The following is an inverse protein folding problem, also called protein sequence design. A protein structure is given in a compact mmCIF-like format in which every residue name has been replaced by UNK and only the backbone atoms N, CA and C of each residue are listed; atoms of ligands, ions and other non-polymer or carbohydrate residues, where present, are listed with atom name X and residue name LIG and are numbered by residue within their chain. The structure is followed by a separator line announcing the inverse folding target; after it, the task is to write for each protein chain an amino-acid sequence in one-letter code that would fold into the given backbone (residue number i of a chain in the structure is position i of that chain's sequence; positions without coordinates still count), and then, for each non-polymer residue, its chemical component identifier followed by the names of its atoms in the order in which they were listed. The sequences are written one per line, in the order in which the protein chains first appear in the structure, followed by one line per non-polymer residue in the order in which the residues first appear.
data_IF_382916462242
#
_entry.id   IF_382916462242
#
_cell.length_a   1.000
_cell.length_b   1.000
_cell.length_c   1.000
_cell.angle_alpha   90.00
_cell.angle_beta   90.00
_cell.angle_gamma   90.00
#
_symmetry.space_group_name_H-M   'P 1'
#
loop_
_entity.id
_entity.type
_entity.pdbx_description
1 polymer ?
#
# COMPACT_ATOMS: atom_id res chain seq x y z
N UNK A 1 8.56 -14.65 35.65
CA UNK A 1 8.45 -14.35 34.44
C UNK A 1 8.32 -12.86 34.49
N UNK A 2 8.57 -12.10 33.63
CA UNK A 2 8.54 -10.72 33.04
C UNK A 2 7.15 -10.94 32.16
N UNK A 3 6.19 -9.84 32.90
CA UNK A 3 4.63 -9.74 31.95
C UNK A 3 4.71 -8.87 30.81
N UNK A 4 4.25 -9.55 30.32
CA UNK A 4 3.89 -9.00 29.10
C UNK A 4 3.07 -8.06 28.25
N UNK A 5 4.23 -6.67 28.10
CA UNK A 5 3.50 -5.13 27.92
C UNK A 5 2.78 -5.32 26.52
N UNK A 6 1.50 -4.35 27.24
CA UNK A 6 0.31 -4.20 25.67
C UNK A 6 0.26 -3.02 25.72
N UNK A 7 0.05 -2.81 24.47
CA UNK A 7 -0.62 -1.27 24.19
C UNK A 7 -2.07 -1.80 24.23
N UNK A 8 -3.05 -0.92 24.15
CA UNK A 8 -4.62 -0.34 23.71
C UNK A 8 -4.72 0.11 22.90
N UNK A 9 -5.06 -0.22 21.25
CA UNK A 9 -5.73 1.25 20.69
C UNK A 9 -7.10 0.82 19.91
N UNK A 10 -7.89 1.64 20.17
CA UNK A 10 -9.48 1.74 19.99
C UNK A 10 -9.76 2.93 19.88
N UNK A 11 -11.07 3.60 18.73
CA UNK A 11 -11.53 4.64 19.20
C UNK A 11 -12.96 4.21 20.41
N UNK A 12 -13.17 3.64 20.96
CA UNK A 12 -14.37 2.88 22.10
C UNK A 12 -13.71 2.90 23.77
N UNK A 13 -14.01 3.19 24.36
CA UNK A 13 -13.22 3.66 25.19
C UNK A 13 -13.23 2.07 26.19
N UNK A 14 -14.74 1.42 26.46
CA UNK A 14 -15.20 0.39 27.05
C UNK A 14 -14.66 -0.21 26.31
N UNK A 15 -14.26 -0.74 25.51
CA UNK A 15 -13.39 -1.60 24.37
C UNK A 15 -11.73 -2.05 25.27
N UNK A 16 -11.83 -0.90 25.67
CA UNK A 16 -10.29 -0.79 25.77
C UNK A 16 -10.05 -1.29 27.06
N UNK A 17 -11.32 -1.08 28.41
CA UNK A 17 -11.36 -1.06 29.46
C UNK A 17 -11.54 -2.90 29.21
N UNK A 18 -12.54 -2.71 28.80
CA UNK A 18 -12.76 -4.64 28.54
C UNK A 18 -11.83 -5.48 27.97
N UNK A 19 -11.03 -5.06 27.44
CA UNK A 19 -9.59 -5.93 27.18
C UNK A 19 -8.70 -5.73 27.90
N UNK A 20 -8.84 -4.76 28.45
CA UNK A 20 -7.67 -4.05 29.65
C UNK A 20 -7.76 -5.76 30.68
N UNK A 21 -9.16 -5.58 31.28
CA UNK A 21 -9.83 -6.36 32.49
C UNK A 21 -9.36 -8.08 31.85
N UNK A 22 -9.57 -8.43 30.54
CA UNK A 22 -9.43 -9.26 29.86
C UNK A 22 -7.75 -9.93 30.13
N UNK A 23 -7.36 -8.95 30.01
CA UNK A 23 -5.78 -9.52 29.88
C UNK A 23 -5.18 -9.52 31.27
N UNK A 24 -5.55 -8.60 32.29
CA UNK A 24 -5.42 -8.50 33.84
C UNK A 24 -5.43 -9.85 34.03
N UNK A 25 -6.84 -10.54 34.22
CA UNK A 25 -7.59 -11.81 34.55
C UNK A 25 -6.14 -12.60 34.57
N UNK A 26 -5.16 -12.74 33.29
CA UNK A 26 -4.56 -14.12 32.79
C UNK A 26 -3.20 -13.51 33.45
N UNK A 27 -2.89 -12.63 34.34
CA UNK A 27 -1.45 -12.63 34.67
C UNK A 27 -0.10 -12.69 34.55
N UNK A 28 0.16 -12.78 33.00
CA UNK A 28 0.89 -12.73 32.02
C UNK A 28 1.02 -11.51 31.38
N UNK A 29 -0.10 -10.59 31.01
CA UNK A 29 -0.01 -9.29 30.30
C UNK A 29 -0.02 -8.20 31.27
N UNK A 30 0.39 -6.82 30.85
CA UNK A 30 0.25 -5.55 31.70
C UNK A 30 0.34 -4.85 30.72
N UNK A 31 -1.15 -3.72 30.76
CA UNK A 31 -1.11 -2.85 30.33
C UNK A 31 -0.26 -1.43 30.19
N UNK A 32 0.70 -1.02 29.23
CA UNK A 32 1.44 -0.10 29.21
C UNK A 32 0.69 1.32 29.02
N UNK A 33 0.22 1.22 28.00
CA UNK A 33 -0.10 2.55 27.33
C UNK A 33 -1.92 2.11 26.52
N UNK A 34 -2.59 3.10 26.63
CA UNK A 34 -3.74 3.21 25.74
C UNK A 34 -3.93 4.08 24.71
N UNK A 35 -4.52 4.16 24.07
CA UNK A 35 -4.65 5.35 22.57
C UNK A 35 -5.89 5.34 21.52
N UNK A 36 -6.41 6.15 21.19
CA UNK A 36 -7.49 5.89 20.25
C UNK A 36 -7.27 6.43 18.93
N UNK A 37 -6.50 6.55 18.38
CA UNK A 37 -5.93 6.93 16.85
C UNK A 37 -4.66 6.11 16.17
N UNK A 38 -4.54 6.11 14.94
CA UNK A 38 -3.57 6.03 14.27
C UNK A 38 -1.94 6.62 14.96
N UNK A 39 -2.17 7.92 15.09
CA UNK A 39 -1.04 8.72 15.69
C UNK A 39 -0.38 8.15 17.51
N UNK A 40 -1.47 7.88 17.82
CA UNK A 40 -1.42 7.64 19.38
C UNK A 40 -0.63 6.49 18.99
N UNK A 41 -1.20 5.18 18.28
CA UNK A 41 -0.36 3.85 17.65
C UNK A 41 0.86 4.21 17.50
N UNK A 42 1.59 4.99 16.80
CA UNK A 42 2.80 5.26 16.31
C UNK A 42 3.42 6.42 17.83
N UNK A 43 3.10 6.92 17.77
CA UNK A 43 3.68 7.70 19.30
C UNK A 43 4.13 6.42 20.67
N UNK A 44 2.91 5.76 20.76
CA UNK A 44 3.37 4.24 21.89
C UNK A 44 4.07 3.65 21.46
N UNK A 45 4.41 3.60 20.10
CA UNK A 45 5.05 2.20 19.54
C UNK A 45 6.49 2.91 19.84
N UNK A 46 6.22 4.23 19.62
CA UNK A 46 8.43 4.90 19.71
C UNK A 46 8.39 4.88 21.37
N UNK A 47 7.71 5.48 22.09
CA UNK A 47 7.32 5.71 23.67
C UNK A 47 8.27 4.51 24.41
N UNK A 48 7.38 3.74 23.72
CA UNK A 48 6.55 2.48 24.96
C UNK A 48 7.12 1.14 24.88
N UNK A 49 7.61 1.15 23.51
CA UNK A 49 7.67 0.09 22.72
C UNK A 49 7.13 -1.36 23.55
N UNK A 50 6.27 -1.57 23.09
CA UNK A 50 5.24 -2.89 24.16
C UNK A 50 5.31 -3.76 23.17
N UNK A 51 5.46 -5.14 23.99
CA UNK A 51 5.41 -6.54 23.33
C UNK A 51 4.72 -6.67 22.29
N UNK A 52 3.34 -6.44 22.96
CA UNK A 52 2.08 -6.18 22.34
C UNK A 52 0.95 -4.86 21.60
N UNK A 53 0.82 -5.01 20.52
CA UNK A 53 -0.21 -3.75 20.36
C UNK A 53 -1.23 -4.49 19.83
N UNK A 54 -2.70 -4.25 20.84
CA UNK A 54 -3.75 -4.64 19.85
C UNK A 54 -4.34 -3.26 19.39
N UNK A 55 -4.87 -3.06 17.95
CA UNK A 55 -4.97 -2.12 17.34
C UNK A 55 -6.70 -2.79 16.57
N UNK A 56 -7.79 -1.88 16.74
CA UNK A 56 -8.48 -1.42 15.84
C UNK A 56 -8.25 -0.91 14.70
N UNK A 57 -8.96 -1.72 13.44
CA UNK A 57 -9.16 -0.63 12.15
C UNK A 57 -9.90 0.26 12.30
N UNK A 58 -10.94 0.76 12.88
CA UNK A 58 -11.87 1.87 12.57
C UNK A 58 -11.68 3.05 13.50
N UNK A 59 -10.22 3.31 13.80
CA UNK A 59 -9.49 4.38 14.80
C UNK A 59 -9.52 5.63 13.71
N UNK A 60 -9.48 6.83 14.57
CA UNK A 60 -8.96 8.15 13.22
C UNK A 60 -7.68 8.13 13.21
N UNK A 61 -7.37 8.21 11.49
CA UNK A 61 -5.96 8.53 10.73
C UNK A 61 -6.05 7.08 9.79
N UNK A 62 -4.81 6.90 9.80
CA UNK A 62 -4.85 5.53 8.53
C UNK A 62 -3.74 4.30 9.44
N UNK A 63 -5.01 3.37 10.36
CA UNK A 63 -4.51 2.69 10.70
C UNK A 63 -3.42 1.38 10.37
N UNK A 64 -3.75 1.14 8.73
CA UNK A 64 -2.93 0.22 7.96
C UNK A 64 -1.57 0.93 7.47
N UNK A 65 -1.58 2.42 7.60
CA UNK A 65 0.01 2.63 7.50
C UNK A 65 0.53 2.74 8.20
N UNK A 66 0.26 3.14 9.36
CA UNK A 66 0.49 2.73 10.87
C UNK A 66 0.91 1.29 11.50
N UNK A 67 0.09 0.68 11.03
CA UNK A 67 1.00 -0.61 11.00
C UNK A 67 1.75 -0.77 10.45
N UNK A 68 1.97 -0.72 8.79
CA UNK A 68 3.45 -0.73 8.21
C UNK A 68 4.51 0.02 9.01
N UNK A 69 4.33 0.91 9.35
CA UNK A 69 5.30 2.26 9.93
C UNK A 69 6.01 1.32 11.21
N UNK A 70 5.10 0.79 12.21
CA UNK A 70 5.60 0.24 13.10
C UNK A 70 6.24 -1.14 12.95
N UNK A 71 5.82 -1.94 11.91
CA UNK A 71 6.29 -3.09 11.86
C UNK A 71 7.76 -2.94 11.43
N UNK A 72 7.79 -1.66 10.53
CA UNK A 72 9.29 -1.46 10.01
C UNK A 72 9.89 -0.41 10.98
N UNK A 73 9.73 0.13 11.41
CA UNK A 73 10.39 0.89 12.85
C UNK A 73 10.86 0.25 14.40
N UNK A 74 9.79 -0.96 14.75
CA UNK A 74 9.68 -1.26 15.89
C UNK A 74 9.12 -2.62 15.47
N UNK A 75 10.08 -3.61 15.28
CA UNK A 75 9.90 -5.32 14.77
C UNK A 75 9.88 -5.72 16.36
N UNK A 76 10.40 -5.37 17.37
CA UNK A 76 10.00 -6.00 18.52
C UNK A 76 8.18 -6.05 18.67
N UNK A 77 7.86 -5.01 18.12
CA UNK A 77 6.33 -5.09 18.75
C UNK A 77 5.45 -5.28 18.22
N UNK A 78 4.83 -6.62 18.34
CA UNK A 78 4.10 -7.28 17.67
C UNK A 78 2.57 -6.92 17.65
N UNK A 79 1.63 -7.06 16.32
CA UNK A 79 0.54 -6.22 16.56
C UNK A 79 -0.45 -7.60 15.75
N UNK A 80 -1.69 -7.27 16.83
CA UNK A 80 -2.88 -7.74 16.46
C UNK A 80 -4.21 -6.55 16.42
N UNK A 81 -4.61 -7.33 14.93
CA UNK A 81 -5.77 -6.42 14.75
C UNK A 81 -6.68 -7.00 15.38
N UNK A 82 -7.54 -6.05 15.87
CA UNK A 82 -8.99 -6.48 17.01
C UNK A 82 -9.89 -5.83 16.74
N UNK A 83 -10.83 -6.02 16.02
CA UNK A 83 -11.99 -5.26 14.73
C UNK A 83 -13.42 -6.13 14.70
N UNK A 84 -14.26 -4.82 14.67
CA UNK A 84 -15.70 -5.03 14.67
C UNK A 84 -16.22 -5.39 13.18
N UNK A 85 -15.55 -4.82 11.81
CA UNK A 85 -16.08 -5.43 11.06
C UNK A 85 -14.78 -6.11 10.43
N UNK A 86 -15.50 -7.29 10.24
CA UNK A 86 -14.63 -8.17 9.49
C UNK A 86 -15.22 -8.77 8.13
N UNK A 87 -13.49 -8.82 7.54
CA UNK A 87 -13.29 -8.52 6.11
C UNK A 87 -12.13 -9.30 5.66
N UNK A 88 -12.41 -10.22 4.56
CA UNK A 88 -11.19 -10.94 4.06
C UNK A 88 -10.14 -9.97 4.00
N UNK A 89 -10.98 -8.58 2.77
CA UNK A 89 -10.05 -8.21 2.42
C UNK A 89 -9.29 -7.06 3.40
N UNK A 90 -10.05 -6.48 4.73
CA UNK A 90 -9.33 -5.94 5.67
C UNK A 90 -8.34 -6.79 6.31
N UNK A 91 -8.44 -8.40 6.78
CA UNK A 91 -7.32 -8.96 7.07
C UNK A 91 -5.98 -8.82 6.07
N UNK A 92 -6.38 -9.42 4.98
CA UNK A 92 -5.02 -9.45 3.96
C UNK A 92 -4.30 -8.02 3.98
N UNK A 93 -4.56 -7.16 4.25
CA UNK A 93 -4.19 -5.76 3.85
C UNK A 93 -3.50 -5.60 4.99
N UNK A 94 -4.16 -5.79 6.60
CA UNK A 94 -3.47 -5.85 7.79
C UNK A 94 -2.35 -6.94 7.82
N UNK A 95 -2.29 -8.24 7.62
CA UNK A 95 -1.06 -8.88 7.07
C UNK A 95 -0.28 -8.78 6.46
N UNK A 96 -0.29 -7.72 5.15
CA UNK A 96 0.81 -7.45 4.43
C UNK A 96 1.37 -5.92 4.58
N UNK A 97 0.83 -5.24 5.96
CA UNK A 97 1.41 -4.47 6.55
C UNK A 97 2.34 -5.02 7.59
N UNK A 98 2.00 -5.86 8.08
CA UNK A 98 3.02 -6.48 9.44
C UNK A 98 2.40 -6.74 10.24
N UNK A 99 0.96 -6.90 9.90
CA UNK A 99 0.37 -7.22 11.43
C UNK A 99 0.60 -8.92 11.46
N UNK A 100 0.42 -9.88 12.77
CA UNK A 100 0.74 -11.15 13.38
C UNK A 100 -0.52 -11.65 13.76
N UNK A 101 -1.31 -10.79 14.00
CA UNK A 101 -2.77 -11.20 13.97
C UNK A 101 -4.08 -10.50 13.52
N UNK A 102 -5.38 -10.87 13.30
CA UNK A 102 -6.13 -10.90 12.90
C UNK A 102 -7.49 -11.56 13.69
N UNK A 103 -8.63 -10.30 14.65
CA UNK A 103 -9.34 -11.13 15.51
C UNK A 103 -10.28 -10.18 15.25
N UNK A 104 -11.69 -11.25 15.36
CA UNK A 104 -13.20 -10.30 15.43
C UNK A 104 -13.00 -9.43 16.71
N UNK A 105 -14.24 -8.87 17.13
CA UNK A 105 -14.37 -8.22 18.15
C UNK A 105 -15.74 -9.30 18.75
N UNK A 106 -16.09 -9.75 17.51
CA UNK A 106 -17.19 -10.76 18.05
C UNK A 106 -16.97 -11.75 18.47
N UNK A 107 -15.52 -12.35 18.84
CA UNK A 107 -15.19 -13.48 19.22
C UNK A 107 -15.26 -13.95 20.79
N UNK A 108 -14.94 -15.08 21.22
CA UNK A 108 -15.57 -15.12 22.61
C UNK A 108 -13.77 -14.62 23.32
N UNK A 109 -13.83 -14.32 24.59
CA UNK A 109 -12.80 -13.22 25.23
C UNK A 109 -11.45 -14.15 25.19
N UNK A 110 -11.73 -16.03 25.52
CA UNK A 110 -10.77 -16.33 24.97
C UNK A 110 -9.83 -16.99 23.73
N UNK A 111 -10.46 -16.44 22.58
CA UNK A 111 -9.56 -16.44 21.80
C UNK A 111 -8.98 -15.28 21.30
N UNK A 112 -9.01 -14.12 21.57
CA UNK A 112 -8.18 -12.97 21.97
C UNK A 112 -7.01 -12.93 22.86
N UNK A 113 -6.93 -13.99 23.96
CA UNK A 113 -6.20 -14.17 25.03
C UNK A 113 -5.48 -15.64 23.88
N UNK A 114 -5.64 -16.54 23.52
CA UNK A 114 -5.04 -17.36 22.80
C UNK A 114 -4.43 -16.77 21.39
N UNK A 115 -4.95 -15.66 20.95
CA UNK A 115 -4.11 -15.04 19.52
C UNK A 115 -2.85 -13.98 20.39
N UNK A 116 -2.83 -13.56 21.75
CA UNK A 116 -2.18 -12.52 22.16
C UNK A 116 -0.99 -13.27 22.23
N UNK A 117 -1.18 -14.89 22.72
CA UNK A 117 -0.22 -15.98 23.38
C UNK A 117 0.33 -16.00 21.91
N UNK A 118 0.03 -16.63 21.16
CA UNK A 118 -0.02 -17.43 19.92
C UNK A 118 1.55 -16.17 18.91
N UNK A 119 0.76 -14.81 18.98
CA UNK A 119 1.65 -13.98 18.24
C UNK A 119 2.94 -13.36 18.84
N UNK A 120 2.67 -13.46 20.65
CA UNK A 120 3.97 -13.04 21.40
C UNK A 120 5.11 -14.61 21.28
N UNK A 121 4.57 -15.84 21.02
CA UNK A 121 5.30 -16.44 20.70
C UNK A 121 5.70 -16.68 19.39
N UNK A 122 5.07 -15.68 18.67
CA UNK A 122 6.38 -15.64 17.26
C UNK A 122 5.09 -15.94 15.88
N UNK A 123 3.94 -16.95 16.20
CA UNK A 123 3.17 -17.08 15.51
C UNK A 123 2.00 -16.37 14.36
N UNK A 124 1.76 -16.29 13.66
CA UNK A 124 0.46 -15.90 12.99
C UNK A 124 -0.80 -16.16 13.44
N UNK A 125 -1.63 -15.05 14.09
CA UNK A 125 -2.81 -15.94 14.43
C UNK A 125 -3.97 -15.42 13.35
N UNK A 126 -4.78 -15.79 12.84
CA UNK A 126 -6.02 -15.46 12.19
C UNK A 126 -7.49 -16.38 12.75
N UNK A 127 -8.56 -15.73 13.32
CA UNK A 127 -9.48 -16.10 13.41
C UNK A 127 -10.43 -17.27 12.70
N UNK A 128 -10.34 -18.00 12.96
CA UNK A 128 -10.81 -19.13 12.17
C UNK A 128 -11.95 -19.27 10.98
N UNK A 129 -12.98 -17.87 11.37
CA UNK A 129 -13.54 -17.52 10.34
C UNK A 129 -13.18 -16.93 8.87
N UNK A 130 -11.91 -16.20 9.28
CA UNK A 130 -11.15 -15.35 8.24
C UNK A 130 -9.90 -16.57 7.69
N UNK A 131 -9.64 -17.76 8.09
CA UNK A 131 -8.44 -18.17 8.32
C UNK A 131 -8.24 -18.87 6.28
N UNK A 132 -9.63 -19.30 6.31
CA UNK A 132 -9.54 -19.99 4.66
C UNK A 132 -9.30 -19.09 3.65
N UNK A 133 -10.88 -17.46 3.86
CA UNK A 133 -10.74 -16.76 2.79
C UNK A 133 -8.93 -15.95 2.82
N UNK A 134 -8.40 -15.45 4.08
CA UNK A 134 -7.20 -14.81 4.32
C UNK A 134 -6.31 -15.87 3.47
N UNK A 135 -6.05 -17.17 3.69
CA UNK A 135 -5.42 -18.27 2.50
C UNK A 135 -5.12 -17.90 1.27
N UNK A 136 -6.68 -17.89 0.81
CA UNK A 136 -6.54 -18.43 -0.53
C UNK A 136 -6.36 -16.35 -1.11
N UNK A 137 -6.64 -15.70 -0.41
CA UNK A 137 -6.21 -13.97 -1.07
C UNK A 137 -4.68 -14.35 -1.02
N UNK A 138 -4.23 -14.39 -0.28
CA UNK A 138 -2.63 -14.01 0.19
C UNK A 138 -1.87 -15.17 -1.03
N UNK A 139 -2.33 -16.28 -1.07
CA UNK A 139 -2.06 -16.62 -2.22
C UNK A 139 -2.25 -16.31 -3.75
N UNK A 140 -3.61 -15.69 -3.79
CA UNK A 140 -3.45 -15.43 -4.96
C UNK A 140 -2.62 -13.58 -5.32
N UNK A 141 -3.04 -12.90 -4.19
CA UNK A 141 -1.69 -11.87 -4.11
C UNK A 141 -0.24 -12.32 -4.54
N UNK A 142 0.27 -13.23 -3.63
CA UNK A 142 1.64 -13.85 -4.70
C UNK A 142 1.86 -13.76 -5.71
N UNK A 143 0.49 -14.88 -6.54
CA UNK A 143 0.97 -15.31 -7.77
C UNK A 143 0.30 -13.87 -8.56
N UNK A 144 -0.77 -12.94 -7.72
CA UNK A 144 -0.62 -11.89 -9.12
C UNK A 144 0.96 -10.75 -8.66
N UNK A 145 1.55 -10.76 -7.58
CA UNK A 145 2.71 -10.25 -7.49
C UNK A 145 3.88 -10.68 -8.74
N UNK A 146 4.18 -11.87 -8.75
CA UNK A 146 4.72 -12.33 -9.24
C UNK A 146 4.34 -12.37 -10.86
N UNK A 147 3.14 -12.35 -11.20
CA UNK A 147 2.89 -12.29 -12.49
C UNK A 147 3.03 -10.95 -13.00
N UNK A 148 2.78 -9.81 -12.10
CA UNK A 148 2.61 -7.84 -12.42
C UNK A 148 4.85 -8.20 -12.48
N UNK A 149 5.31 -9.10 -11.50
CA UNK A 149 6.70 -8.71 -11.36
C UNK A 149 7.69 -9.21 -13.01
N UNK A 150 6.20 -10.70 -13.75
CA UNK A 150 6.33 -10.61 -15.39
C UNK A 150 6.31 -9.80 -15.90
N UNK A 151 5.61 -9.35 -15.50
CA UNK A 151 4.90 -8.50 -17.05
C UNK A 151 5.33 -6.98 -16.82
N UNK A 152 6.43 -6.91 -15.78
CA UNK A 152 7.08 -5.60 -15.54
C UNK A 152 8.13 -5.57 -16.92
N UNK A 153 7.63 -4.23 -17.20
CA UNK A 153 8.99 -3.71 -18.86
C UNK A 153 10.36 -3.89 -17.95
N UNK A 154 11.47 -4.60 -18.82
CA UNK A 154 12.92 -4.12 -18.47
C UNK A 154 13.12 -2.91 -18.32
N UNK A 155 13.97 -2.63 -18.28
CA UNK A 155 14.83 -1.03 -18.52
C UNK A 155 14.64 -0.50 -20.13
N UNK A 156 15.52 -1.60 -20.31
CA UNK A 156 15.46 -1.70 -22.12
C UNK A 156 14.23 -1.86 -22.70
N UNK A 157 13.49 -2.29 -22.38
CA UNK A 157 11.69 -2.65 -23.06
C UNK A 157 11.33 -1.15 -23.26
N UNK A 158 11.13 -0.54 -21.50
CA UNK A 158 10.68 0.83 -20.88
C UNK A 158 11.38 1.75 -22.48
N UNK A 159 12.45 2.11 -22.13
CA UNK A 159 12.86 2.44 -23.71
C UNK A 159 12.26 2.41 -24.72
N UNK A 160 12.19 1.38 -25.36
CA UNK A 160 11.31 0.81 -26.87
C UNK A 160 10.08 1.49 -26.46
N UNK A 161 9.62 1.15 -25.49
CA UNK A 161 7.94 1.47 -25.81
C UNK A 161 7.71 3.04 -25.49
N UNK A 162 8.88 3.87 -24.49
CA UNK A 162 8.60 5.29 -24.73
C UNK A 162 8.91 5.88 -25.94
N UNK A 163 9.90 5.21 -26.70
CA UNK A 163 10.30 5.60 -28.36
C UNK A 163 8.58 5.49 -29.51
N UNK A 164 8.54 4.10 -28.72
CA UNK A 164 7.24 3.48 -30.04
C UNK A 164 5.88 4.91 -29.58
N UNK A 165 6.15 4.83 -28.28
CA UNK A 165 4.67 5.92 -28.19
C UNK A 165 4.72 7.73 -28.71
N UNK A 166 6.06 7.37 -29.09
CA UNK A 166 6.50 8.81 -30.09
C UNK A 166 6.61 8.53 -31.20
N UNK A 167 6.25 7.71 -32.04
CA UNK A 167 5.84 7.19 -33.22
C UNK A 167 6.86 7.41 -33.81
N UNK A 168 7.87 6.62 -33.12
CA UNK A 168 9.31 5.99 -33.65
C UNK A 168 9.20 4.65 -34.39
N UNK A 169 9.62 4.76 -35.70
CA UNK A 169 9.74 3.56 -36.34
C UNK A 169 11.29 2.59 -35.95
N UNK A 170 10.91 1.45 -36.18
CA UNK A 170 11.79 0.65 -35.83
C UNK A 170 13.65 0.71 -35.86
N UNK A 171 13.83 1.62 -37.05
CA UNK A 171 14.65 2.00 -37.43
C UNK A 171 15.73 3.03 -36.90
N UNK A 172 14.43 4.28 -36.36
CA UNK A 172 14.78 5.11 -35.72
C UNK A 172 15.00 4.89 -34.25
N UNK A 173 14.14 4.12 -33.36
CA UNK A 173 14.32 3.35 -32.19
C UNK A 173 15.91 2.71 -32.12
N UNK A 174 16.38 2.00 -33.54
CA UNK A 174 17.59 1.62 -33.20
C UNK A 174 18.69 2.33 -33.39
N UNK A 175 18.92 3.64 -34.15
CA UNK A 175 19.56 5.05 -33.97
C UNK A 175 19.44 5.76 -32.80
N UNK A 176 18.20 5.86 -32.16
CA UNK A 176 18.34 6.63 -31.07
C UNK A 176 18.64 5.88 -29.84
N UNK A 177 19.00 4.74 -30.00
CA UNK A 177 19.32 3.24 -28.71
C UNK A 177 20.22 3.04 -28.86
N UNK A 178 21.51 3.23 -29.76
CA UNK A 178 22.62 2.44 -30.38
C UNK A 178 22.56 1.06 -30.48
N UNK A 179 21.21 0.53 -31.31
CA UNK A 179 21.15 -0.49 -31.37
C UNK A 179 20.63 -1.13 -33.22
N UNK A 180 20.87 -2.56 -33.33
CA UNK A 180 20.62 -2.82 -34.93
C UNK A 180 18.68 -2.93 -35.03
N UNK A 181 18.38 -2.61 -35.96
CA UNK A 181 17.05 -2.63 -36.50
C UNK A 181 16.43 -4.27 -36.23
N UNK A 182 17.28 -4.81 -36.57
CA UNK A 182 17.11 -6.20 -35.90
C UNK A 182 17.01 -6.38 -34.33
N UNK A 183 17.85 -6.15 -33.79
CA UNK A 183 17.49 -5.92 -32.42
C UNK A 183 16.71 -5.29 -31.87
N UNK A 184 15.79 -4.36 -32.45
CA UNK A 184 14.57 -3.76 -32.27
C UNK A 184 13.21 -4.41 -32.44
N UNK A 185 13.37 -5.51 -33.86
CA UNK A 185 12.48 -6.22 -33.70
C UNK A 185 12.47 -7.33 -33.03
N UNK A 186 13.30 -7.83 -32.33
CA UNK A 186 13.61 -9.06 -31.43
C UNK A 186 12.78 -8.40 -30.01
N UNK A 187 13.20 -7.07 -29.67
CA UNK A 187 12.38 -6.33 -28.55
C UNK A 187 10.91 -6.31 -28.41
N UNK A 188 10.12 -6.11 -29.93
CA UNK A 188 9.70 -6.00 -30.31
C UNK A 188 8.44 -7.35 -30.44
N UNK A 189 9.03 -8.35 -30.49
CA UNK A 189 8.64 -9.61 -30.69
C UNK A 189 8.48 -10.01 -29.13
N UNK A 190 9.30 -9.86 -27.98
CA UNK A 190 9.46 -10.36 -26.75
C UNK A 190 8.47 -9.03 -26.48
N UNK A 191 7.92 -7.86 -26.50
CA UNK A 191 6.95 -6.81 -26.19
C UNK A 191 5.73 -7.59 -26.48
N UNK A 192 5.59 -8.32 -27.34
CA UNK A 192 4.43 -8.77 -27.82
C UNK A 192 3.68 -9.77 -27.07
N UNK A 193 4.66 -10.84 -27.37
CA UNK A 193 4.27 -12.01 -26.33
C UNK A 193 4.14 -11.33 -24.45
N UNK A 194 4.85 -10.57 -24.04
CA UNK A 194 5.03 -10.24 -22.71
C UNK A 194 3.61 -9.41 -22.35
N UNK A 195 2.91 -8.77 -23.33
CA UNK A 195 2.06 -7.96 -23.66
C UNK A 195 0.75 -8.93 -23.82
N UNK A 196 0.76 -9.70 -24.43
CA UNK A 196 -0.55 -11.07 -24.97
C UNK A 196 -0.74 -10.24 -25.90
N UNK A 197 -0.07 -9.43 -27.20
CA UNK A 197 -0.72 -8.87 -28.05
C UNK A 197 0.01 -9.18 -29.35
N UNK A 198 -1.03 -8.71 -30.62
CA UNK A 198 -0.35 -9.63 -31.70
C UNK A 198 -0.13 -8.42 -32.41
N UNK A 199 0.29 -7.70 -32.46
CA UNK A 199 0.96 -6.31 -33.58
C UNK A 199 1.41 -4.65 -33.07
N UNK A 200 1.82 -4.19 -33.70
CA UNK A 200 2.34 -2.79 -33.21
C UNK A 200 1.32 -1.94 -32.73
N UNK A 201 0.10 -1.52 -32.65
CA UNK A 201 -0.18 -0.94 -32.59
C UNK A 201 -1.59 -1.52 -31.41
N UNK A 202 -1.66 -2.54 -31.06
CA UNK A 202 -1.93 -2.98 -29.56
C UNK A 202 -0.47 -2.96 -28.35
N UNK A 203 0.93 -3.05 -29.37
CA UNK A 203 1.29 -3.18 -28.22
C UNK A 203 1.41 -1.27 -27.66
N UNK A 204 1.48 -0.80 -28.30
CA UNK A 204 1.06 1.19 -27.98
C UNK A 204 0.05 1.16 -27.19
N UNK A 205 -1.50 0.44 -26.85
CA UNK A 205 -2.85 0.67 -26.49
C UNK A 205 -2.09 0.19 -25.49
N UNK A 206 -1.76 -1.39 -25.28
CA UNK A 206 -1.74 -1.58 -23.94
C UNK A 206 -0.40 -1.29 -23.07
N UNK A 207 0.51 -0.35 -23.96
CA UNK A 207 1.46 0.51 -22.89
C UNK A 207 1.06 1.79 -22.40
N UNK A 208 0.24 2.27 -23.15
CA UNK A 208 -0.77 3.86 -22.75
C UNK A 208 -1.84 3.31 -21.69
N UNK A 209 -2.08 2.07 -21.66
CA UNK A 209 -3.31 1.42 -20.30
C UNK A 209 -2.41 1.24 -19.51
N UNK A 210 -0.98 0.67 -19.49
CA UNK A 210 -0.32 0.56 -18.33
C UNK A 210 -0.08 1.69 -17.59
N UNK A 211 0.54 2.98 -18.53
CA UNK A 211 0.92 4.04 -17.63
C UNK A 211 -0.31 4.90 -17.41
N UNK A 212 -1.59 4.57 -17.29
CA UNK A 212 -2.94 5.10 -16.83
C UNK A 212 -2.96 4.88 -15.60
N UNK A 213 -3.26 3.13 -15.06
CA UNK A 213 -2.84 2.65 -14.19
C UNK A 213 -2.59 3.08 -12.85
N UNK A 214 -3.22 3.45 -11.33
CA UNK A 214 -2.40 4.45 -10.67
C UNK A 214 -1.54 3.18 -10.41
N UNK A 215 -0.78 2.30 -10.20
CA UNK A 215 0.74 1.90 -9.55
C UNK A 215 1.14 1.87 -10.98
N UNK A 216 1.65 2.46 -11.34
CA UNK A 216 2.57 2.79 -12.64
C UNK A 216 3.52 3.98 -12.28
N UNK A 217 3.45 4.49 -11.34
CA UNK A 217 4.56 5.85 -11.55
C UNK A 217 5.47 5.53 -10.50
N UNK A 218 6.36 5.09 -10.84
CA UNK A 218 7.66 4.22 -10.05
C UNK A 218 8.58 4.09 -11.45
N UNK A 219 8.58 5.61 -12.29
CA UNK A 219 9.55 5.55 -13.63
C UNK A 219 10.55 6.60 -13.27
N UNK A 220 12.10 6.42 -12.98
CA UNK A 220 12.82 7.35 -13.26
C UNK A 220 13.25 8.88 -13.10
N UNK A 221 13.32 9.34 -12.22
CA UNK A 221 13.70 10.98 -13.05
C UNK A 221 14.55 11.11 -13.83
N UNK A 222 14.79 11.24 -14.58
CA UNK A 222 16.00 11.40 -15.65
C UNK A 222 16.19 12.98 -15.72
N UNK A 223 17.74 13.27 -15.14
CA UNK A 223 17.80 14.54 -15.04
C UNK A 223 17.46 15.40 -16.27
N UNK A 224 17.57 16.79 -15.88
CA UNK A 224 16.67 18.15 -16.95
C UNK A 224 18.20 18.90 -17.40
N UNK A 225 19.01 17.83 -18.58
CA UNK A 225 19.44 19.03 -19.04
C UNK A 225 19.01 20.14 -19.77
N UNK A 226 19.78 21.31 -19.30
CA UNK A 226 19.26 22.82 -19.47
C UNK A 226 18.67 23.06 -21.41
N UNK A 227 17.59 23.56 -21.26
CA UNK A 227 17.31 24.65 -22.62
C UNK A 227 17.45 26.00 -22.09
N UNK A 228 18.51 26.60 -23.19
CA UNK A 228 18.33 27.86 -23.33
C UNK A 228 17.28 28.49 -23.28
N UNK A 229 17.40 29.60 -23.01
CA UNK A 229 16.04 30.69 -22.51
C UNK A 229 15.76 31.09 -23.61
N UNK A 230 14.93 31.97 -24.52
CA UNK A 230 14.47 32.72 -25.88
C UNK A 230 13.23 33.45 -24.63
N UNK A 231 12.96 34.39 -24.72
CA UNK A 231 12.39 35.34 -24.04
C UNK A 231 10.85 35.85 -25.92
N UNK A 232 10.32 35.90 -25.13
CA UNK A 232 8.81 36.31 -25.79
C UNK A 232 8.00 37.12 -24.68
N UNK A 233 7.89 38.26 -25.45
CA UNK A 233 7.14 39.73 -25.03
C UNK A 233 5.95 39.48 -24.49
N UNK A 234 5.58 40.67 -23.34
CA UNK A 234 4.47 40.61 -23.24
C UNK A 234 3.00 40.92 -23.98
N UNK A 235 2.03 40.57 -23.22
CA UNK A 235 0.73 40.72 -23.99
C UNK A 235 -0.43 41.25 -22.84
N UNK A 236 -0.62 42.49 -22.98
CA UNK A 236 -1.25 43.29 -21.90
C UNK A 236 -2.77 42.89 -21.81
N UNK A 237 -3.68 41.90 -21.53
CA UNK A 237 -5.38 42.08 -21.02
C UNK A 237 -5.77 42.71 -19.85
N UNK A 238 -6.35 43.81 -20.80
CA UNK A 238 -7.52 44.73 -20.29
C UNK A 238 -8.13 44.36 -19.49
N UNK A 239 -8.60 45.28 -18.18
CA UNK A 239 -9.54 44.72 -16.98
C UNK A 239 -10.97 45.18 -18.12
N UNK A 240 -12.13 44.22 -17.53
CA UNK A 240 -13.06 44.65 -17.98
C UNK A 240 -13.95 44.66 -16.55
N UNK A 241 -14.40 46.12 -15.96
CA UNK A 241 -15.15 46.39 -14.61
C UNK A 241 -16.64 45.48 -14.49
N UNK A 242 -16.99 45.23 -13.33
CA UNK A 242 -18.23 44.72 -13.03
C UNK A 242 -19.53 45.20 -13.44
N UNK A 243 -20.60 44.32 -14.24
CA UNK A 243 -21.85 45.55 -14.55
C UNK A 243 -22.90 45.44 -12.78
N UNK A 244 -23.37 46.29 -13.06
CA UNK A 244 -24.87 46.52 -11.79
C UNK A 244 -26.14 45.40 -11.83
N UNK A 245 -26.43 45.22 -10.67
CA UNK A 245 -27.47 44.33 -10.88
C UNK A 245 -29.06 45.37 -11.22
N UNK A 246 -29.85 44.38 -11.88
CA UNK A 246 -31.45 44.69 -12.49
C UNK A 246 -32.09 44.72 -10.87
N UNK A 247 -32.68 45.40 -11.28
CA UNK A 247 -34.26 45.69 -10.07
C UNK A 247 -35.22 45.09 -11.18
N UNK A 248 -35.80 44.19 -10.25
CA UNK A 248 -37.18 43.88 -10.87
C UNK A 248 -38.18 44.12 -9.94
N UNK A 249 -39.22 44.94 -11.14
CA UNK A 249 -40.65 44.99 -10.40
C UNK A 249 -41.45 43.82 -9.96
#
# INVERSE_FOLDING_TARGET
MDSISVALIDGHPVTIEGVAHVLATQGTFSVVARGESSQDALAIAGQHRPDLMILDLAIPGDAVAAISEIAARHPGTRIIVFTAVPSVEHAVSALEAGARGYVSKSCATGELVNAARAVVAGATYVSEIFASGAIAALKNASVRKIAMQALSLTAREDQIVHLLLGGRTNKEIASDLGLTERTVKHYMTVLMQKLNVRNRVEVVMAAQDLRRSPGGRQGIAFGSAARPSMAVSSFTVREMGPRPPRLSN
#
